data_IF_896540180324
#
_entry.id   IF_896540180324
#
_cell.length_a   1.000
_cell.length_b   1.000
_cell.length_c   1.000
_cell.angle_alpha   90.00
_cell.angle_beta   90.00
_cell.angle_gamma   90.00
#
_symmetry.space_group_name_H-M   'P 1'
#
loop_
_entity.id
_entity.type
_entity.pdbx_description
1 polymer ?
#
# COMPACT_ATOMS: atom_id res chain seq x y z
N UNK A 1 61.45 -5.25 -12.97
CA UNK A 1 60.87 -4.38 -13.28
C UNK A 1 59.35 -5.13 -13.66
N UNK A 2 58.61 -4.32 -13.23
CA UNK A 2 57.50 -4.85 -13.07
C UNK A 2 56.67 -4.83 -14.55
N UNK A 3 55.77 -5.80 -14.41
CA UNK A 3 54.65 -6.20 -15.23
C UNK A 3 53.54 -5.77 -15.41
N UNK A 4 52.76 -5.08 -16.51
CA UNK A 4 51.44 -4.29 -15.95
C UNK A 4 50.34 -5.39 -16.25
N UNK A 5 49.61 -5.11 -15.17
CA UNK A 5 48.22 -5.61 -14.83
C UNK A 5 47.32 -4.52 -15.50
N UNK A 6 46.18 -5.91 -16.94
CA UNK A 6 44.90 -4.98 -17.39
C UNK A 6 44.12 -4.63 -16.27
N UNK A 7 43.67 -3.61 -16.81
CA UNK A 7 42.27 -3.00 -15.64
C UNK A 7 41.30 -3.56 -16.51
N UNK A 8 40.17 -4.75 -15.88
CA UNK A 8 39.19 -4.85 -16.61
C UNK A 8 37.99 -3.80 -15.88
N UNK A 9 37.87 -3.22 -16.81
CA UNK A 9 36.86 -2.30 -16.51
C UNK A 9 35.34 -3.00 -17.05
N UNK A 10 34.65 -3.06 -15.38
CA UNK A 10 33.60 -4.03 -15.60
C UNK A 10 32.12 -2.40 -15.71
N UNK A 11 32.30 -1.93 -16.67
CA UNK A 11 31.05 -1.26 -16.99
C UNK A 11 29.29 -1.99 -16.99
N UNK A 12 29.50 -1.93 -15.97
CA UNK A 12 28.40 -3.19 -15.27
C UNK A 12 27.01 -1.61 -15.19
N UNK A 13 26.33 -1.39 -16.65
CA UNK A 13 25.35 -0.81 -16.09
C UNK A 13 23.71 -1.02 -15.57
N UNK A 14 24.50 -0.87 -14.69
CA UNK A 14 22.72 -1.27 -13.55
C UNK A 14 21.63 -0.69 -14.26
N UNK A 15 20.90 -1.36 -14.81
CA UNK A 15 19.76 -1.07 -14.85
C UNK A 15 19.08 -0.34 -13.78
N UNK A 16 18.72 0.64 -14.20
CA UNK A 16 17.35 1.05 -12.57
C UNK A 16 16.31 0.73 -13.49
N UNK A 17 15.60 -0.15 -12.26
CA UNK A 17 13.88 -0.75 -12.52
C UNK A 17 13.47 0.72 -12.86
N UNK A 18 12.23 0.39 -13.73
CA UNK A 18 11.36 1.65 -13.86
C UNK A 18 10.60 2.00 -12.16
N UNK A 19 10.40 3.37 -11.99
CA UNK A 19 9.98 3.59 -10.69
C UNK A 19 8.42 2.69 -10.44
N UNK A 20 8.23 2.42 -9.16
CA UNK A 20 7.28 0.83 -8.90
C UNK A 20 5.99 2.67 -9.35
N UNK A 21 4.44 1.84 -9.88
CA UNK A 21 3.69 2.43 -10.28
C UNK A 21 3.04 3.53 -9.15
N UNK A 22 3.07 4.46 -9.25
CA UNK A 22 2.57 5.65 -8.12
C UNK A 22 1.34 5.21 -7.43
N UNK A 23 0.92 4.52 -6.28
CA UNK A 23 -0.28 4.47 -5.70
C UNK A 23 -1.65 5.37 -6.30
N UNK A 24 -2.40 4.66 -7.11
CA UNK A 24 -3.73 5.29 -7.35
C UNK A 24 -4.03 5.63 -6.35
N UNK A 25 -4.76 7.32 -6.52
CA UNK A 25 -5.93 7.72 -5.88
C UNK A 25 -7.17 7.31 -5.83
N UNK A 26 -7.85 6.93 -5.05
CA UNK A 26 -9.72 6.75 -4.85
C UNK A 26 -10.63 7.27 -3.89
N UNK A 27 -11.11 8.09 -4.56
CA UNK A 27 -12.02 8.68 -3.95
C UNK A 27 -13.00 7.28 -3.30
N UNK A 28 -13.45 7.47 -2.09
CA UNK A 28 -14.10 6.40 -1.10
C UNK A 28 -14.83 7.70 -0.23
N UNK A 29 -15.83 7.47 -0.48
CA UNK A 29 -16.96 8.51 0.92
C UNK A 29 -16.49 7.61 2.24
N UNK A 30 -15.93 8.55 3.22
CA UNK A 30 -15.83 7.85 4.47
C UNK A 30 -14.57 7.65 4.45
N UNK A 31 -13.65 7.90 3.85
CA UNK A 31 -12.04 7.31 3.96
C UNK A 31 -11.03 8.70 3.14
N UNK A 32 -11.19 9.68 4.45
CA UNK A 32 -9.32 10.21 3.38
C UNK A 32 -8.28 9.92 3.04
N UNK A 33 -7.60 10.52 2.20
CA UNK A 33 -6.59 9.73 1.59
C UNK A 33 -6.20 8.22 1.30
N UNK A 34 -7.60 7.67 0.62
CA UNK A 34 -7.87 6.53 -0.01
C UNK A 34 -6.98 6.42 -1.09
N UNK A 35 -5.89 5.17 -1.33
CA UNK A 35 -5.12 4.70 -2.37
C UNK A 35 -5.06 3.64 -2.16
N UNK A 36 -4.82 3.00 -3.47
CA UNK A 36 -4.79 1.73 -4.15
C UNK A 36 -2.90 1.73 -3.69
N UNK A 37 -2.61 0.79 -3.43
CA UNK A 37 -0.74 0.83 -2.98
C UNK A 37 -0.79 -0.53 -4.02
N UNK A 38 -1.31 -1.48 -3.99
CA UNK A 38 -1.10 -2.78 -4.84
C UNK A 38 -2.37 -3.31 -5.37
N UNK A 39 -2.60 -4.24 -6.00
CA UNK A 39 -3.82 -5.13 -6.45
C UNK A 39 -5.04 -5.24 -5.55
N UNK A 40 -4.48 -5.56 -4.58
CA UNK A 40 -5.52 -6.06 -3.55
C UNK A 40 -4.95 -4.95 -1.90
N UNK A 41 -4.07 -4.36 -1.98
CA UNK A 41 -3.56 -3.83 -0.60
C UNK A 41 -3.93 -2.19 -1.14
N UNK A 42 -4.28 -1.21 -0.26
CA UNK A 42 -5.21 -0.13 -0.06
C UNK A 42 -4.41 0.37 1.04
N UNK A 43 -4.42 1.35 1.68
CA UNK A 43 -4.01 2.48 1.93
C UNK A 43 -5.07 3.45 2.22
N UNK A 44 -5.26 4.19 3.32
CA UNK A 44 -6.05 5.49 3.61
C UNK A 44 -5.92 5.98 5.45
N UNK A 45 -7.02 6.96 5.53
CA UNK A 45 -7.14 7.38 7.15
C UNK A 45 -8.15 6.46 7.72
N UNK A 46 -8.14 6.85 8.97
CA UNK A 46 -9.40 5.98 10.03
C UNK A 46 -10.62 6.06 8.89
N UNK A 47 -11.04 4.75 8.59
CA UNK A 47 -13.25 5.12 7.87
C UNK A 47 -13.91 5.37 9.59
N UNK A 48 -14.64 6.18 8.70
CA UNK A 48 -16.15 6.38 8.95
C UNK A 48 -16.71 5.39 8.85
N UNK A 49 -18.56 5.42 9.52
CA UNK A 49 -19.33 4.34 9.75
C UNK A 49 -19.61 4.07 7.64
N UNK A 50 -19.80 5.06 6.97
CA UNK A 50 -20.58 4.85 5.71
C UNK A 50 -18.66 4.43 4.65
N UNK A 51 -17.84 4.68 5.49
CA UNK A 51 -16.47 4.19 4.98
C UNK A 51 -16.55 2.68 4.64
N UNK A 52 -16.66 2.17 6.14
CA UNK A 52 -16.55 0.59 6.30
C UNK A 52 -17.81 0.22 5.16
N UNK A 53 -18.53 0.53 5.10
CA UNK A 53 -19.97 -0.05 3.74
C UNK A 53 -19.31 0.05 2.96
N UNK A 54 -18.49 1.64 2.61
CA UNK A 54 -17.79 1.21 1.34
C UNK A 54 -17.05 0.34 0.74
N UNK A 55 -16.21 0.06 2.18
CA UNK A 55 -15.23 -1.33 1.92
C UNK A 55 -16.01 -2.56 1.79
N UNK A 56 -16.93 -2.51 2.50
CA UNK A 56 -17.62 -3.79 2.24
C UNK A 56 -18.25 -4.32 0.98
N UNK A 57 -18.64 -3.60 0.42
CA UNK A 57 -19.13 -3.09 -0.97
C UNK A 57 -18.09 -3.01 -2.31
N UNK A 58 -16.79 -3.01 -1.20
CA UNK A 58 -15.73 -3.08 -2.43
C UNK A 58 -15.57 -4.47 -2.30
N UNK A 59 -15.82 -5.55 -1.44
CA UNK A 59 -15.20 -6.59 -0.94
C UNK A 59 -13.88 -6.88 -0.35
N UNK A 60 -13.85 -6.21 0.48
CA UNK A 60 -12.69 -5.94 1.19
C UNK A 60 -13.02 -6.67 2.40
N UNK A 61 -11.85 -7.77 3.04
CA UNK A 61 -12.54 -8.45 3.74
C UNK A 61 -11.06 -8.30 5.03
N UNK A 62 -10.26 -7.66 4.93
CA UNK A 62 -9.19 -7.25 6.27
C UNK A 62 -8.82 -6.22 6.79
N UNK A 63 -9.17 -5.44 7.33
CA UNK A 63 -8.92 -4.29 8.15
C UNK A 63 -7.49 -3.86 8.64
N UNK A 64 -6.29 -3.55 8.30
CA UNK A 64 -5.65 -3.56 9.22
C UNK A 64 -5.62 -1.76 10.04
N UNK A 65 -5.55 -1.57 11.01
CA UNK A 65 -5.04 -0.56 12.20
C UNK A 65 -3.87 -0.60 12.85
N UNK A 66 -2.86 0.57 12.33
CA UNK A 66 -1.75 0.37 12.87
C UNK A 66 -1.70 1.41 14.51
N UNK A 67 -3.29 1.75 14.35
CA UNK A 67 -3.31 2.60 15.71
C UNK A 67 -3.27 2.01 17.22
N UNK A 68 -3.00 1.96 18.42
CA UNK A 68 -3.39 1.39 19.73
C UNK A 68 -5.13 1.39 19.86
N UNK A 69 -5.76 2.46 19.83
CA UNK A 69 -7.47 2.40 19.67
C UNK A 69 -7.74 2.24 18.31
N UNK A 70 -8.90 1.24 18.13
CA UNK A 70 -9.19 1.32 16.96
C UNK A 70 -10.93 1.23 17.20
N UNK A 71 -11.54 2.45 16.84
CA UNK A 71 -12.70 3.35 17.39
C UNK A 71 -13.56 2.76 16.30
N UNK A 72 -13.18 1.96 15.35
CA UNK A 72 -14.80 0.97 14.89
C UNK A 72 -14.53 -0.38 15.17
N UNK A 73 -13.62 -0.67 15.46
CA UNK A 73 -13.55 -2.29 16.29
C UNK A 73 -15.07 -3.23 16.07
N UNK A 74 -16.01 -2.61 16.62
CA UNK A 74 -16.84 -3.23 17.03
C UNK A 74 -18.16 -3.23 15.91
N UNK A 75 -17.92 -2.29 15.05
CA UNK A 75 -18.69 -2.24 13.83
C UNK A 75 -18.01 -2.99 12.66
N UNK A 76 -16.54 -3.28 12.47
CA UNK A 76 -15.84 -3.55 11.52
C UNK A 76 -16.33 -5.54 11.63
N UNK A 77 -16.06 -5.61 13.00
CA UNK A 77 -16.51 -6.61 13.41
C UNK A 77 -18.09 -7.14 12.66
N UNK A 78 -18.68 -6.61 13.01
CA UNK A 78 -20.80 -7.13 12.78
C UNK A 78 -20.77 -6.58 11.59
N UNK A 79 -19.89 -6.19 10.77
CA UNK A 79 -19.83 -5.98 9.35
C UNK A 79 -18.89 -7.12 8.60
N UNK A 80 -18.30 -8.38 9.12
CA UNK A 80 -17.20 -9.25 9.67
C UNK A 80 -16.21 -8.87 8.37
N UNK A 81 -15.64 -7.81 9.03
CA UNK A 81 -14.18 -7.53 8.75
C UNK A 81 -13.19 -8.73 9.09
N UNK A 82 -11.89 -8.90 9.10
CA UNK A 82 -10.86 -9.37 9.82
C UNK A 82 -10.25 -8.38 10.81
#
# INVERSE_FOLDING_TARGET
MLLPFPIIGASGLSAASPPPPMAERLKVDGIDRFARVDTDVYRGASPTEDGLKALKRAHVKTLVCLRDEVPYRKMAEELGFR
#
